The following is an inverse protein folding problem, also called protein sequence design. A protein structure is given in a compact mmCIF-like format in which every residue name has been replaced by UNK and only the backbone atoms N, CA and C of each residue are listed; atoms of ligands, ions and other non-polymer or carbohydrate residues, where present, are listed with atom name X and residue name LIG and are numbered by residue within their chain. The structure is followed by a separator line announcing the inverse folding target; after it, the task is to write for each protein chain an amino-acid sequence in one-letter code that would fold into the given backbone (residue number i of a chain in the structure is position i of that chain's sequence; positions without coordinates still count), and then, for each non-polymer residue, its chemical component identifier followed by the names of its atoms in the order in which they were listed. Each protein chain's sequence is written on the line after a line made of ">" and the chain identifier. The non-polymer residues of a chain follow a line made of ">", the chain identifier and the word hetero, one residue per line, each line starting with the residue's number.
data_IF_452312169125
#
_entry.id   IF_452312169125
#
_cell.length_a   1.000
_cell.length_b   1.000
_cell.length_c   1.000
_cell.angle_alpha   90.00
_cell.angle_beta   90.00
_cell.angle_gamma   90.00
#
_symmetry.space_group_name_H-M   'P 1'
#
loop_
_entity.id
_entity.type
_entity.pdbx_description
1 polymer ?
#
# COMPACT_ATOMS: atom_id res chain seq x y z
N UNK A 1 -28.77 -22.46 22.03
CA UNK A 1 -27.44 -21.86 21.72
C UNK A 1 -26.14 -22.48 22.72
N UNK A 2 -25.52 -23.29 23.32
CA UNK A 2 -25.12 -23.27 24.10
C UNK A 2 -23.22 -23.43 23.88
N UNK A 3 -23.12 -23.92 22.51
CA UNK A 3 -21.82 -23.54 21.80
C UNK A 3 -20.55 -22.05 22.30
N UNK A 4 -22.08 -20.99 21.57
CA UNK A 4 -21.59 -19.52 21.72
C UNK A 4 -20.95 -18.88 23.21
N UNK A 5 -21.84 -19.33 24.16
CA UNK A 5 -21.21 -19.14 25.86
C UNK A 5 -19.83 -19.73 25.92
N UNK A 6 -19.56 -20.90 25.50
CA UNK A 6 -18.19 -21.80 25.48
C UNK A 6 -17.33 -20.99 24.78
N UNK A 7 -17.57 -20.85 23.58
CA UNK A 7 -16.53 -20.01 22.91
C UNK A 7 -15.94 -18.73 23.19
N UNK A 8 -17.35 -18.08 23.87
CA UNK A 8 -16.96 -16.31 24.53
C UNK A 8 -16.44 -16.92 25.72
N UNK A 9 -16.17 -17.74 26.03
CA UNK A 9 -15.51 -17.82 27.87
C UNK A 9 -14.07 -18.39 27.30
N UNK A 10 -13.85 -18.69 26.47
CA UNK A 10 -12.25 -19.29 26.06
C UNK A 10 -11.67 -18.05 25.48
N UNK A 11 -12.47 -17.08 24.81
CA UNK A 11 -11.89 -16.10 24.29
C UNK A 11 -12.27 -14.87 24.97
N UNK A 12 -12.81 -15.03 26.38
CA UNK A 12 -12.80 -13.61 27.32
C UNK A 12 -11.44 -13.92 28.07
N UNK A 13 -11.15 -15.70 28.48
CA UNK A 13 -9.92 -15.45 29.62
C UNK A 13 -8.72 -15.53 28.32
N UNK A 14 -8.81 -16.09 27.98
CA UNK A 14 -7.47 -16.10 26.64
C UNK A 14 -7.08 -15.13 25.51
N UNK A 15 -8.27 -14.59 24.49
CA UNK A 15 -8.43 -13.72 23.81
C UNK A 15 -7.24 -12.65 23.82
N UNK A 16 -7.10 -11.61 24.53
CA UNK A 16 -6.99 -10.78 24.88
C UNK A 16 -5.02 -10.39 24.95
N UNK A 17 -4.66 -11.58 24.47
CA UNK A 17 -2.99 -12.43 24.60
C UNK A 17 -2.69 -12.87 23.41
N UNK A 18 -1.90 -12.30 22.32
CA UNK A 18 -1.20 -13.28 21.78
C UNK A 18 -0.10 -14.37 21.72
N UNK A 19 0.21 -15.31 20.91
CA UNK A 19 0.83 -16.29 21.39
C UNK A 19 2.41 -15.92 21.28
N UNK A 20 2.53 -14.93 21.34
CA UNK A 20 3.94 -14.46 21.85
C UNK A 20 4.10 -13.47 23.72
N UNK A 21 2.58 -13.59 23.73
CA UNK A 21 2.90 -12.65 24.95
C UNK A 21 1.99 -11.55 24.89
N UNK A 22 2.37 -10.72 23.97
CA UNK A 22 1.79 -9.53 23.53
C UNK A 22 0.24 -9.37 23.42
N UNK A 23 0.42 -7.64 23.74
CA UNK A 23 -1.51 -7.51 23.73
C UNK A 23 -2.13 -7.95 22.25
N UNK A 24 -3.16 -8.56 22.48
CA UNK A 24 -3.92 -8.44 21.27
C UNK A 24 -4.70 -7.51 20.92
N UNK A 25 -4.52 -7.15 19.84
CA UNK A 25 -5.21 -5.55 19.45
C UNK A 25 -7.10 -6.03 19.02
N UNK A 26 -7.68 -5.19 19.28
CA UNK A 26 -8.89 -5.38 18.93
C UNK A 26 -9.74 -6.23 17.92
N UNK A 27 -9.32 -5.83 16.59
CA UNK A 27 -9.23 -6.25 15.56
C UNK A 27 -9.23 -7.96 15.05
N UNK A 28 -7.51 -7.81 15.81
CA UNK A 28 -7.08 -9.44 16.23
C UNK A 28 -7.63 -10.57 17.14
N UNK A 29 -8.63 -10.01 18.40
CA UNK A 29 -9.68 -10.88 18.90
C UNK A 29 -11.16 -10.92 17.72
N UNK A 30 -11.92 -9.58 17.52
CA UNK A 30 -12.71 -9.66 16.34
C UNK A 30 -12.74 -10.84 15.27
N UNK A 31 -11.47 -10.42 14.89
CA UNK A 31 -11.58 -11.50 13.33
C UNK A 31 -11.13 -12.92 13.90
N UNK A 32 -10.57 -13.09 14.70
CA UNK A 32 -10.49 -15.03 16.02
C UNK A 32 -12.30 -15.27 16.08
N UNK A 33 -12.59 -14.51 16.43
CA UNK A 33 -14.13 -14.72 17.19
C UNK A 33 -14.86 -14.82 15.85
N UNK A 34 -14.84 -14.27 15.20
CA UNK A 34 -15.33 -14.39 13.59
C UNK A 34 -15.64 -15.42 12.96
N UNK A 35 -13.75 -15.88 12.98
CA UNK A 35 -13.73 -17.38 12.07
C UNK A 35 -13.73 -18.39 12.74
N UNK A 36 -13.78 -18.54 14.61
CA UNK A 36 -13.88 -19.51 15.13
C UNK A 36 -15.66 -19.53 14.71
N UNK A 37 -16.62 -18.34 15.14
CA UNK A 37 -17.92 -18.96 15.04
C UNK A 37 -18.71 -19.03 13.61
N UNK A 38 -17.74 -18.79 12.47
CA UNK A 38 -18.31 -19.68 11.62
C UNK A 38 -17.58 -21.00 10.86
N UNK A 39 -16.56 -21.12 12.22
CA UNK A 39 -16.17 -22.31 11.87
C UNK A 39 -17.14 -23.29 12.75
N UNK A 40 -17.86 -22.77 13.92
CA UNK A 40 -18.67 -23.68 14.43
C UNK A 40 -19.98 -23.70 13.93
N UNK A 41 -20.61 -22.85 12.72
CA UNK A 41 -21.66 -22.89 12.28
C UNK A 41 -20.82 -23.40 11.06
N UNK A 42 -20.42 -23.76 10.13
CA UNK A 42 -19.83 -24.62 9.03
C UNK A 42 -19.77 -25.84 9.72
N UNK A 43 -19.16 -26.43 11.09
CA UNK A 43 -19.19 -28.00 11.32
C UNK A 43 -20.95 -28.64 11.49
N UNK A 44 -21.78 -27.33 12.19
CA UNK A 44 -22.86 -27.87 12.08
C UNK A 44 -23.34 -28.30 10.94
N UNK A 45 -23.58 -27.26 10.02
CA UNK A 45 -23.61 -27.17 8.53
C UNK A 45 -23.53 -28.75 7.72
N UNK A 46 -22.48 -29.15 8.27
CA UNK A 46 -21.93 -30.61 7.72
C UNK A 46 -22.30 -31.86 8.25
N UNK A 47 -23.15 -31.63 9.29
CA UNK A 47 -23.92 -32.44 10.76
C UNK A 47 -23.06 -32.59 11.58
N UNK A 48 -22.00 -32.12 12.11
CA UNK A 48 -21.10 -32.30 12.82
C UNK A 48 -21.71 -31.69 13.88
N UNK A 49 -22.47 -31.69 14.86
CA UNK A 49 -23.08 -30.96 16.19
C UNK A 49 -22.52 -30.70 16.87
N UNK A 50 -21.06 -29.75 17.37
CA UNK A 50 -20.16 -29.41 18.12
C UNK A 50 -20.42 -28.67 19.14
N UNK A 51 -20.66 -28.96 20.21
CA UNK A 51 -21.82 -28.09 21.56
C UNK A 51 -20.38 -27.92 22.29
N UNK A 52 -19.50 -28.36 22.52
CA UNK A 52 -18.27 -28.01 23.33
C UNK A 52 -17.21 -27.82 22.39
N UNK A 53 -16.66 -26.59 22.09
CA UNK A 53 -15.01 -26.31 21.63
C UNK A 53 -13.97 -27.10 22.07
N UNK A 54 -14.20 -27.56 23.11
CA UNK A 54 -13.03 -28.89 23.51
C UNK A 54 -13.46 -30.25 22.90
N UNK A 55 -14.78 -30.94 22.66
CA UNK A 55 -14.85 -31.64 21.92
C UNK A 55 -14.44 -31.28 20.24
N UNK A 56 -13.65 -30.26 20.35
CA UNK A 56 -12.51 -30.77 19.14
C UNK A 56 -11.59 -31.85 18.59
N UNK A 57 -11.63 -32.21 17.69
CA UNK A 57 -10.62 -33.50 17.17
C UNK A 57 -10.20 -33.56 15.65
N UNK A 58 -8.89 -33.83 15.22
CA UNK A 58 -8.18 -33.66 14.53
C UNK A 58 -9.24 -33.61 12.76
N UNK A 59 -10.30 -34.64 13.02
CA UNK A 59 -10.89 -34.91 12.01
C UNK A 59 -11.84 -33.96 11.56
N UNK A 60 -12.42 -33.18 12.42
CA UNK A 60 -13.01 -32.08 12.42
C UNK A 60 -12.31 -30.78 11.38
N UNK A 61 -11.06 -30.44 11.70
CA UNK A 61 -9.91 -29.64 11.25
C UNK A 61 -9.89 -29.83 10.00
N UNK A 62 -9.97 -31.37 9.67
CA UNK A 62 -9.58 -31.76 8.11
C UNK A 62 -11.08 -31.74 7.31
N UNK A 63 -12.31 -31.81 7.85
CA UNK A 63 -13.24 -31.83 7.12
C UNK A 63 -13.23 -30.33 6.75
N UNK A 64 -13.09 -29.64 7.87
CA UNK A 64 -13.43 -28.11 7.71
C UNK A 64 -12.41 -27.19 6.55
N UNK A 65 -11.23 -27.91 6.55
CA UNK A 65 -10.04 -27.29 5.54
C UNK A 65 -10.21 -28.19 4.17
N UNK A 66 -10.73 -29.35 4.12
CA UNK A 66 -11.20 -29.72 2.82
C UNK A 66 -12.46 -29.28 2.34
N UNK A 67 -13.65 -28.99 3.22
CA UNK A 67 -15.01 -27.90 2.77
C UNK A 67 -14.77 -26.70 2.29
N UNK A 68 -13.63 -25.92 2.93
CA UNK A 68 -13.34 -24.32 2.88
C UNK A 68 -12.54 -24.53 1.26
N UNK A 69 -11.88 -25.64 0.75
CA UNK A 69 -10.79 -25.60 -0.43
C UNK A 69 -12.16 -26.09 -1.28
N UNK A 70 -12.19 -27.63 -1.69
CA UNK A 70 -13.49 -28.16 -2.56
C UNK A 70 -14.96 -27.20 -2.90
N UNK A 71 -15.67 -27.10 -1.40
CA UNK A 71 -16.88 -26.62 -1.63
C UNK A 71 -16.88 -25.38 -1.68
N UNK A 72 -16.25 -24.24 -0.76
CA UNK A 72 -16.57 -22.83 -0.89
C UNK A 72 -15.29 -22.04 -1.40
N UNK A 73 -14.65 -23.09 -2.41
CA UNK A 73 -13.80 -22.59 -2.86
C UNK A 73 -12.88 -20.90 -2.23
N UNK A 74 -12.09 -21.46 -0.86
CA UNK A 74 -11.83 -20.36 -0.49
C UNK A 74 -10.62 -20.14 -1.10
N UNK A 75 -9.78 -19.02 -1.22
CA UNK A 75 -8.59 -18.48 -1.82
C UNK A 75 -7.31 -19.48 -0.60
N UNK A 76 -6.47 -20.03 -0.83
CA UNK A 76 -5.84 -20.37 -0.09
C UNK A 76 -5.17 -19.53 0.97
N UNK A 77 -4.86 -18.55 0.75
CA UNK A 77 -4.58 -17.53 1.99
C UNK A 77 -5.25 -17.43 2.67
N UNK A 78 -6.62 -17.43 2.29
CA UNK A 78 -7.75 -17.26 3.16
C UNK A 78 -7.82 -18.25 4.29
N UNK A 79 -7.43 -19.52 3.77
CA UNK A 79 -7.54 -21.13 4.53
C UNK A 79 -6.41 -21.33 5.59
N UNK A 80 -5.35 -20.60 4.78
CA UNK A 80 -4.14 -20.31 6.02
C UNK A 80 -4.32 -19.37 7.29
N UNK A 81 -4.91 -18.56 7.12
CA UNK A 81 -5.06 -17.20 7.97
C UNK A 81 -5.97 -17.96 8.75
N UNK A 82 -7.44 -18.40 8.59
CA UNK A 82 -8.50 -19.22 9.26
C UNK A 82 -7.71 -20.45 9.96
N UNK A 83 -7.08 -21.21 9.42
CA UNK A 83 -6.46 -21.88 9.93
C UNK A 83 -5.43 -21.67 11.21
N UNK A 84 -4.43 -20.48 10.84
CA UNK A 84 -3.62 -19.52 12.17
C UNK A 84 -4.58 -19.14 12.98
N UNK A 85 -5.86 -18.84 13.05
CA UNK A 85 -6.74 -18.51 14.19
C UNK A 85 -6.92 -19.51 14.76
N UNK A 86 -7.60 -20.53 14.31
CA UNK A 86 -8.33 -21.84 14.53
C UNK A 86 -7.20 -22.86 15.77
N UNK A 87 -5.51 -22.49 15.23
CA UNK A 87 -4.58 -22.76 15.74
C UNK A 87 -3.96 -22.57 16.95
N UNK A 88 -5.08 -20.74 17.09
CA UNK A 88 -4.33 -20.16 18.58
C UNK A 88 -5.77 -20.28 18.84
N UNK A 89 -6.56 -20.84 18.61
CA UNK A 89 -7.89 -20.82 19.56
C UNK A 89 -7.67 -22.32 20.45
N UNK A 90 -7.38 -23.24 19.47
CA UNK A 90 -7.45 -24.77 20.01
C UNK A 90 -5.87 -24.59 21.21
N UNK A 91 -5.22 -23.86 21.26
CA UNK A 91 -3.81 -23.55 21.92
C UNK A 91 -4.83 -23.17 23.64
N UNK A 92 -5.45 -22.35 23.43
CA UNK A 92 -6.22 -21.35 23.99
C UNK A 92 -7.18 -22.65 25.23
N UNK A 93 -7.75 -23.80 24.36
CA UNK A 93 -8.16 -24.65 24.83
C UNK A 93 -7.20 -26.06 25.48
N UNK A 94 -6.14 -25.73 25.40
CA UNK A 94 -4.58 -26.67 26.32
C UNK A 94 -4.62 -28.03 25.01
N UNK A 95 -5.00 -27.29 23.48
CA UNK A 95 -4.65 -28.62 22.54
C UNK A 95 -4.02 -27.65 21.11
N UNK A 96 -2.41 -27.52 21.95
CA UNK A 96 -1.70 -27.28 20.79
C UNK A 96 -1.52 -27.75 19.56
N UNK A 97 -1.39 -28.76 19.62
CA UNK A 97 -1.00 -29.81 18.54
C UNK A 97 -2.30 -30.22 17.77
N UNK A 98 -3.48 -29.60 17.73
CA UNK A 98 -4.30 -30.08 16.73
C UNK A 98 -4.69 -29.64 15.56
N UNK A 99 -4.07 -28.46 15.07
CA UNK A 99 -4.13 -28.21 14.33
C UNK A 99 -2.56 -28.38 13.10
N UNK A 100 -3.09 -29.03 12.45
CA UNK A 100 -1.76 -29.47 11.57
C UNK A 100 -1.75 -28.46 10.14
N UNK A 101 -0.50 -28.48 9.68
CA UNK A 101 -0.18 -27.62 8.09
C UNK A 101 -1.26 -27.56 7.18
N UNK A 102 -1.78 -26.74 6.35
CA UNK A 102 -2.49 -26.85 5.50
C UNK A 102 -2.50 -27.95 4.21
N UNK A 103 -1.32 -28.72 4.51
CA UNK A 103 -0.64 -29.17 3.45
C UNK A 103 -0.91 -31.01 3.81
N UNK A 104 -1.25 -30.92 5.44
CA UNK A 104 -1.24 -32.52 5.40
C UNK A 104 -2.85 -32.50 5.61
N UNK A 105 -3.61 -31.42 5.34
CA UNK A 105 -4.88 -32.16 5.05
C UNK A 105 -5.34 -31.53 3.20
N UNK A 106 -4.60 -31.03 2.69
CA UNK A 106 -4.71 -31.12 1.05
C UNK A 106 -3.56 -31.62 0.38
N UNK A 107 -3.05 -32.83 0.76
CA UNK A 107 -2.27 -33.66 0.60
C UNK A 107 -2.61 -34.02 -1.47
N UNK A 108 -3.98 -34.12 -1.65
CA UNK A 108 -4.17 -34.41 -2.99
C UNK A 108 -4.32 -33.27 -3.63
N UNK A 109 -3.95 -32.20 -3.07
CA UNK A 109 -4.33 -31.00 -4.45
C UNK A 109 -2.99 -30.59 -4.70
N UNK A 110 -2.29 -30.46 -5.39
CA UNK A 110 -1.56 -29.64 -6.57
C UNK A 110 -0.46 -29.13 -5.51
N UNK A 111 0.49 -29.04 -5.15
CA UNK A 111 1.04 -28.25 -4.30
C UNK A 111 1.35 -26.32 -4.91
N UNK A 112 1.09 -26.73 -6.30
CA UNK A 112 1.13 -25.28 -6.85
C UNK A 112 0.32 -24.15 -6.40
N UNK A 113 -0.84 -24.98 -6.09
CA UNK A 113 -1.99 -23.65 -5.75
C UNK A 113 -2.18 -23.79 -4.17
N UNK A 114 -1.30 -24.67 -3.48
CA UNK A 114 -0.72 -24.47 -1.99
C UNK A 114 0.27 -23.38 -2.10
N UNK A 115 0.53 -22.56 -2.93
CA UNK A 115 1.30 -20.99 -2.73
C UNK A 115 1.10 -19.92 -2.35
N UNK A 116 1.32 -19.19 -1.27
CA UNK A 116 1.03 -17.69 -1.64
C UNK A 116 2.51 -16.96 -2.15
N UNK A 117 2.06 -16.36 -3.53
CA UNK A 117 3.19 -15.60 -3.79
C UNK A 117 2.53 -13.64 -3.16
N UNK A 118 3.70 -13.29 -2.22
CA UNK A 118 3.29 -12.18 -1.65
C UNK A 118 4.12 -11.12 -2.63
N UNK A 119 4.53 -11.06 -3.39
CA UNK A 119 5.18 -10.34 -4.47
C UNK A 119 4.27 -9.49 -5.68
N UNK A 120 4.28 -8.12 -5.70
CA UNK A 120 3.40 -7.71 -6.79
C UNK A 120 3.56 -8.18 -7.77
N UNK A 121 2.70 -8.54 -8.31
CA UNK A 121 2.31 -8.87 -10.07
C UNK A 121 2.31 -7.80 -10.82
N UNK A 122 1.40 -6.60 -10.60
CA UNK A 122 0.66 -5.87 -11.12
C UNK A 122 1.14 -4.05 -10.22
N UNK A 123 1.31 -3.00 -10.47
CA UNK A 123 1.22 -1.89 -9.64
C UNK A 123 0.35 -1.81 -9.29
N UNK A 124 0.20 -1.07 -7.72
CA UNK A 124 -0.76 -0.61 -6.95
C UNK A 124 -1.18 0.44 -6.81
N UNK A 125 -0.28 1.64 -6.89
CA UNK A 125 -0.48 2.99 -6.86
C UNK A 125 -1.44 3.26 -7.96
N UNK A 126 -1.75 4.52 -7.57
CA UNK A 126 -3.21 5.23 -7.85
C UNK A 126 -2.55 6.32 -9.52
N UNK A 127 -1.44 6.48 -9.58
CA UNK A 127 -0.44 6.76 -10.32
C UNK A 127 -0.65 5.45 -11.23
N UNK A 128 -0.78 4.37 -10.93
CA UNK A 128 -0.18 3.33 -12.08
C UNK A 128 -1.32 2.90 -12.83
N UNK A 129 -2.75 3.44 -12.38
CA UNK A 129 -4.12 3.09 -12.34
C UNK A 129 -4.80 4.49 -13.23
N UNK A 130 -3.75 5.54 -13.62
CA UNK A 130 -4.08 6.26 -14.65
C UNK A 130 -4.77 7.44 -13.34
N UNK A 131 -4.81 7.74 -12.65
CA UNK A 131 -5.40 8.42 -12.00
C UNK A 131 -4.67 9.81 -11.45
N UNK A 132 -5.45 11.31 -12.23
CA UNK A 132 -4.53 12.41 -12.42
C UNK A 132 -5.05 12.75 -10.42
N UNK A 133 -3.84 12.87 -9.95
CA UNK A 133 -3.87 13.03 -8.31
C UNK A 133 -4.56 14.53 -8.16
N UNK A 134 -4.46 15.45 -8.67
CA UNK A 134 -4.65 16.84 -8.69
C UNK A 134 -6.62 16.59 -8.93
N UNK A 135 -6.76 16.33 -10.13
CA UNK A 135 -8.33 16.21 -10.48
C UNK A 135 -9.15 15.39 -9.41
N UNK A 136 -7.92 14.49 -8.68
CA UNK A 136 -8.79 13.12 -7.50
C UNK A 136 -9.14 13.98 -6.20
N UNK A 137 -7.42 14.73 -6.02
CA UNK A 137 -7.82 15.77 -4.29
C UNK A 137 -8.76 16.76 -5.33
N UNK A 138 -9.29 17.75 -6.07
CA UNK A 138 -10.49 18.42 -6.15
C UNK A 138 -11.97 17.87 -6.09
N UNK A 139 -11.78 16.92 -6.41
CA UNK A 139 -13.31 15.44 -6.36
C UNK A 139 -13.47 15.28 -4.97
N UNK A 140 -12.51 14.92 -4.30
CA UNK A 140 -12.44 14.56 -2.74
C UNK A 140 -12.64 15.82 -1.91
N UNK A 141 -11.86 16.36 -2.19
CA UNK A 141 -12.58 17.90 -1.55
C UNK A 141 -13.64 18.55 -1.21
N UNK A 142 -13.99 18.89 -2.35
CA UNK A 142 -15.39 19.06 -2.83
C UNK A 142 -16.30 17.26 -2.44
N UNK A 143 -16.32 16.94 -1.79
CA UNK A 143 -17.64 15.75 -0.91
C UNK A 143 -16.69 15.39 0.59
N UNK A 144 -15.69 15.67 0.72
CA UNK A 144 -15.25 15.81 2.39
C UNK A 144 -13.68 16.52 2.46
N UNK A 145 -13.58 17.09 2.55
CA UNK A 145 -12.21 18.62 3.06
C UNK A 145 -11.10 17.35 3.67
N UNK A 146 -11.91 16.84 4.85
CA UNK A 146 -11.38 16.34 5.59
C UNK A 146 -10.40 14.88 5.20
N UNK A 147 -11.30 13.82 4.81
CA UNK A 147 -10.63 13.28 3.76
C UNK A 147 -9.49 13.41 2.77
N UNK A 148 -9.21 14.58 2.44
CA UNK A 148 -8.89 15.52 1.21
C UNK A 148 -7.86 15.93 1.50
N UNK A 149 -7.58 16.05 2.99
CA UNK A 149 -6.50 16.19 3.58
C UNK A 149 -5.27 15.04 4.23
N UNK A 150 -6.51 13.64 4.72
CA UNK A 150 -5.76 12.25 4.91
C UNK A 150 -5.07 12.21 3.59
N UNK A 151 -6.35 12.18 2.75
CA UNK A 151 -5.19 11.47 1.05
C UNK A 151 -3.91 11.96 0.52
N UNK A 152 -3.45 13.39 1.07
CA UNK A 152 -2.46 13.83 0.93
C UNK A 152 -0.99 13.86 1.88
N UNK A 153 -1.37 13.42 2.87
CA UNK A 153 -0.75 12.46 3.84
C UNK A 153 -0.12 11.27 3.53
N UNK A 154 -1.54 10.70 3.10
CA UNK A 154 -0.97 9.55 2.84
C UNK A 154 -0.33 9.48 1.53
N UNK A 155 -0.49 10.06 0.78
CA UNK A 155 0.50 10.37 -0.40
C UNK A 155 1.85 10.74 -0.34
N UNK A 156 2.22 11.79 0.45
CA UNK A 156 3.37 11.81 0.89
C UNK A 156 4.52 11.42 1.63
N UNK A 157 3.93 11.08 2.94
CA UNK A 157 4.53 10.17 4.13
C UNK A 157 4.24 8.78 3.88
N UNK A 158 3.19 8.38 3.34
CA UNK A 158 2.49 7.01 3.07
C UNK A 158 2.15 6.56 4.28
N UNK A 159 1.46 7.33 4.95
CA UNK A 159 0.83 6.50 6.04
C UNK A 159 -0.03 5.70 6.33
N UNK A 160 -0.15 4.72 7.05
CA UNK A 160 -1.37 3.91 7.24
C UNK A 160 -2.82 4.52 7.40
N UNK A 161 -4.19 3.86 7.03
CA UNK A 161 -5.07 4.89 7.28
C UNK A 161 -5.37 4.77 8.68
N UNK A 162 -4.89 4.15 9.35
CA UNK A 162 -5.44 4.07 11.18
C UNK A 162 -4.11 5.41 11.71
N UNK A 163 -2.99 5.35 11.00
CA UNK A 163 -2.33 6.42 11.12
C UNK A 163 -2.60 7.88 10.51
N UNK A 164 -3.16 7.76 9.82
CA UNK A 164 -3.16 9.36 9.23
C UNK A 164 -4.72 9.51 9.69
N UNK A 165 -5.77 9.09 10.63
CA UNK A 165 -6.90 9.22 11.27
C UNK A 165 -6.45 9.76 12.86
N UNK A 166 -5.34 9.53 13.42
CA UNK A 166 -4.71 9.73 14.58
C UNK A 166 -3.39 10.85 14.15
N UNK A 167 -3.30 11.70 12.75
CA UNK A 167 -2.27 12.45 12.83
C UNK A 167 -2.58 13.65 13.07
N UNK A 168 -2.00 14.40 14.02
CA UNK A 168 -1.65 15.88 14.07
C UNK A 168 -0.27 16.26 13.25
N UNK A 169 -0.74 16.89 11.85
CA UNK A 169 -0.04 17.33 11.01
C UNK A 169 1.19 18.71 11.52
N UNK A 170 0.41 19.12 12.80
CA UNK A 170 1.35 20.53 13.34
C UNK A 170 2.24 19.77 14.21
N UNK A 171 1.79 19.19 15.16
CA UNK A 171 2.57 18.03 16.25
C UNK A 171 3.56 17.36 15.55
N UNK A 172 3.65 16.69 14.35
CA UNK A 172 4.22 15.77 14.00
C UNK A 172 5.03 16.04 12.42
N UNK A 173 5.34 17.22 12.13
CA UNK A 173 6.26 18.21 11.40
C UNK A 173 7.37 18.40 12.25
N UNK A 174 8.52 17.92 11.70
CA UNK A 174 9.90 18.14 12.49
C UNK A 174 10.59 18.99 11.44
N UNK A 175 10.39 19.46 10.39
CA UNK A 175 10.42 19.84 9.35
C UNK A 175 11.36 18.81 8.25
N UNK A 176 12.72 18.24 9.00
CA UNK A 176 13.79 17.57 8.14
C UNK A 176 12.62 16.07 8.04
N UNK A 177 11.68 15.66 8.78
CA UNK A 177 11.37 14.28 9.11
C UNK A 177 9.68 14.71 9.35
N UNK A 178 9.00 13.59 9.56
CA UNK A 178 7.27 13.61 10.01
C UNK A 178 7.64 12.09 10.83
N UNK A 179 7.48 12.23 12.27
CA UNK A 179 7.57 11.50 13.13
C UNK A 179 6.10 11.05 13.53
N UNK A 180 6.03 9.60 13.49
CA UNK A 180 5.22 8.71 13.98
C UNK A 180 5.06 8.25 15.28
N UNK A 181 4.43 9.14 15.81
CA UNK A 181 4.45 8.54 17.88
C UNK A 181 4.82 6.75 17.91
N UNK A 182 4.71 7.04 19.14
CA UNK A 182 4.73 5.70 19.93
C UNK A 182 2.99 5.35 20.08
N UNK A 183 2.53 4.44 19.88
CA UNK A 183 1.31 3.71 20.17
C UNK A 183 0.08 3.84 18.92
N UNK A 184 0.66 5.05 17.56
CA UNK A 184 -0.10 5.34 16.28
C UNK A 184 0.20 4.62 15.17
N UNK A 185 1.46 4.06 15.19
CA UNK A 185 1.99 3.13 14.08
C UNK A 185 1.46 1.52 14.58
N UNK A 186 1.52 0.36 13.36
CA UNK A 186 0.53 -0.55 13.76
C UNK A 186 1.89 -1.45 14.57
N UNK A 187 1.12 -1.90 15.67
CA UNK A 187 1.53 -2.61 16.40
C UNK A 187 2.40 -1.68 17.79
N UNK A 188 2.25 -0.37 17.78
CA UNK A 188 2.64 0.56 18.42
C UNK A 188 3.94 1.40 18.00
N UNK A 189 4.33 0.77 16.95
CA UNK A 189 5.60 1.16 16.45
C UNK A 189 5.79 2.59 15.98
N UNK A 190 6.61 3.59 16.80
CA UNK A 190 7.32 5.07 16.44
C UNK A 190 8.32 4.47 14.73
N UNK A 191 8.41 5.89 14.42
CA UNK A 191 9.33 5.85 12.97
C UNK A 191 9.40 7.23 12.57
N UNK A 192 10.50 7.39 11.99
CA UNK A 192 10.26 9.18 11.18
C UNK A 192 10.74 8.54 10.02
N UNK A 193 10.00 9.68 9.17
CA UNK A 193 9.63 9.45 8.01
C UNK A 193 10.63 11.09 7.33
N UNK A 194 11.53 10.18 6.20
CA UNK A 194 11.82 11.71 5.79
C UNK A 194 11.34 12.21 4.89
N UNK A 195 11.26 14.04 4.77
CA UNK A 195 11.02 14.85 4.00
C UNK A 195 11.58 15.10 3.18
N UNK A 196 12.21 14.99 2.16
CA UNK A 196 13.46 14.90 1.21
C UNK A 196 13.30 15.53 -0.10
N UNK A 197 11.39 16.05 -0.37
CA UNK A 197 11.37 16.82 -1.50
C UNK A 197 10.32 17.90 -1.46
N UNK A 198 10.24 19.24 -2.54
CA UNK A 198 9.79 20.44 -2.46
C UNK A 198 8.31 19.75 -2.42
N UNK A 199 7.63 18.69 -2.76
CA UNK A 199 6.80 18.06 -3.42
C UNK A 199 5.96 17.89 -2.09
N UNK A 200 6.86 16.58 -1.05
CA UNK A 200 6.52 16.62 0.29
C UNK A 200 5.99 18.03 1.42
N UNK A 201 6.91 19.04 1.00
CA UNK A 201 6.98 20.19 2.23
C UNK A 201 5.64 20.65 1.44
N UNK A 202 5.19 20.93 0.52
CA UNK A 202 4.11 21.94 -0.63
C UNK A 202 2.85 21.47 0.39
N UNK A 203 2.70 19.77 -0.07
CA UNK A 203 1.63 18.95 0.52
C UNK A 203 1.46 19.65 2.43
N UNK A 204 2.76 19.51 3.30
CA UNK A 204 2.30 19.48 4.35
C UNK A 204 2.03 20.65 4.94
N UNK A 205 2.64 21.87 3.79
CA UNK A 205 2.37 23.32 4.61
C UNK A 205 0.94 23.28 4.03
N UNK A 206 0.10 22.92 2.81
CA UNK A 206 -1.11 23.12 2.21
C UNK A 206 -1.77 22.21 3.21
N UNK A 207 -1.35 21.23 4.49
CA UNK A 207 -2.56 20.29 5.05
C UNK A 207 -2.58 21.17 6.42
N UNK A 208 -1.43 21.60 6.90
CA UNK A 208 -0.75 22.53 8.31
C UNK A 208 -1.97 24.11 7.97
N UNK A 209 -1.96 24.41 6.65
CA UNK A 209 -3.18 25.67 6.60
C UNK A 209 -4.33 25.60 6.66
N UNK A 210 -4.75 24.19 6.85
CA UNK A 210 -6.33 23.50 6.25
C UNK A 210 -6.58 22.97 7.75
N UNK A 211 -5.47 22.14 8.10
CA UNK A 211 -6.22 21.79 9.77
C UNK A 211 -6.13 22.37 10.53
N UNK A 212 -6.79 22.08 11.79
CA UNK A 212 -6.94 22.44 13.31
C UNK A 212 -5.59 22.05 14.02
N UNK A 213 -5.15 22.94 14.96
CA UNK A 213 -3.62 22.80 15.50
C UNK A 213 -4.15 22.09 16.65
N UNK A 214 -3.63 21.07 17.43
CA UNK A 214 -3.31 20.00 18.24
C UNK A 214 -4.66 19.34 18.02
N UNK A 215 -5.06 18.90 16.52
CA UNK A 215 -6.34 18.23 16.52
C UNK A 215 -5.50 17.40 15.91
N UNK A 216 -6.33 15.68 15.84
CA UNK A 216 -6.08 14.85 14.67
C UNK A 216 -6.81 15.27 13.35
N UNK A 217 -6.58 14.58 12.35
CA UNK A 217 -6.84 14.36 11.03
C UNK A 217 -8.64 13.95 10.71
N UNK A 218 -8.71 12.54 11.64
CA UNK A 218 -10.03 12.35 12.24
C UNK A 218 -10.90 12.99 12.24
N UNK A 219 -12.12 12.74 11.72
CA UNK A 219 -13.95 13.41 12.42
C UNK A 219 -13.42 13.43 13.74
N UNK A 220 -13.91 14.33 14.34
CA UNK A 220 -13.69 15.02 15.29
C UNK A 220 -14.93 15.04 15.81
N UNK A 221 -16.27 14.71 15.56
CA UNK A 221 -17.87 14.18 15.84
C UNK A 221 -18.37 13.35 14.75
N UNK A 222 -19.14 12.88 14.98
CA UNK A 222 -20.13 11.67 14.22
C UNK A 222 -21.29 12.76 13.43
N UNK A 223 -22.29 12.15 12.31
CA UNK A 223 -23.04 13.19 12.24
C UNK A 223 -24.08 13.64 13.20
N UNK A 224 -24.50 12.84 14.27
CA UNK A 224 -25.06 13.36 15.76
C UNK A 224 -24.48 13.99 16.67
N UNK A 225 -23.36 14.58 16.33
CA UNK A 225 -22.94 15.72 17.17
C UNK A 225 -21.71 15.11 18.33
N UNK A 226 -21.82 13.68 18.45
CA UNK A 226 -21.01 13.23 19.52
C UNK A 226 -19.60 13.00 18.99
N UNK A 227 -18.65 12.77 20.06
CA UNK A 227 -17.55 12.55 19.47
C UNK A 227 -17.15 10.95 19.16
N UNK A 228 -16.47 11.22 17.71
CA UNK A 228 -15.97 10.16 17.16
C UNK A 228 -15.14 9.32 17.62
N UNK A 229 -15.78 8.15 17.72
CA UNK A 229 -14.51 6.82 17.67
C UNK A 229 -13.47 6.62 17.01
N UNK A 230 -12.40 5.84 16.95
CA UNK A 230 -11.42 5.27 16.09
C UNK A 230 -12.05 4.18 15.07
N UNK A 231 -13.42 3.57 16.17
CA UNK A 231 -14.23 2.88 14.26
C UNK A 231 -14.62 3.56 14.00
N UNK A 232 -15.47 4.24 14.17
CA UNK A 232 -16.81 4.90 13.41
C UNK A 232 -15.66 5.94 12.83
N UNK A 233 -14.45 6.27 12.91
CA UNK A 233 -13.55 6.83 12.06
C UNK A 233 -12.80 6.26 10.33
N UNK A 234 -12.67 4.72 10.72
CA UNK A 234 -12.71 4.06 10.27
C UNK A 234 -13.35 3.40 8.90
N UNK A 235 -14.79 3.37 9.98
CA UNK A 235 -15.97 3.21 9.07
C UNK A 235 -16.26 4.24 8.00
N UNK A 236 -16.36 5.20 8.30
CA UNK A 236 -16.25 6.43 7.94
C UNK A 236 -15.59 6.85 6.76
N UNK A 237 -14.16 6.73 6.27
CA UNK A 237 -13.04 6.24 5.69
C UNK A 237 -13.02 5.43 4.78
N UNK A 238 -13.92 4.29 5.07
CA UNK A 238 -13.79 3.18 3.98
C UNK A 238 -15.37 3.52 3.27
N UNK A 239 -16.45 4.16 4.08
CA UNK A 239 -17.87 4.67 3.48
C UNK A 239 -17.48 5.43 2.10
N UNK A 240 -16.94 6.23 2.69
CA UNK A 240 -16.41 7.76 2.03
C UNK A 240 -15.36 7.26 -0.03
N UNK A 241 -14.52 6.43 0.92
CA UNK A 241 -13.66 5.67 -0.03
C UNK A 241 -14.32 5.16 -1.27
N UNK A 242 -15.68 4.11 -0.73
CA UNK A 242 -16.69 2.99 -1.54
C UNK A 242 -17.41 4.38 -2.20
N UNK A 243 -18.10 5.38 -1.12
CA UNK A 243 -18.53 6.35 -2.60
C UNK A 243 -17.95 7.12 -3.60
N UNK A 244 -16.98 7.48 -3.28
CA UNK A 244 -16.14 8.34 -4.22
C UNK A 244 -15.64 7.19 -5.55
N UNK A 245 -15.38 5.61 -5.39
CA UNK A 245 -15.29 5.42 -5.95
C UNK A 245 -13.75 4.22 -6.34
N UNK A 246 -12.96 4.57 -5.03
CA UNK A 246 -11.68 4.58 -4.72
C UNK A 246 -12.12 3.16 -4.36
N UNK A 247 -12.06 1.62 -4.93
CA UNK A 247 -12.50 0.22 -4.67
C UNK A 247 -11.88 -0.27 -6.02
N UNK A 248 -11.80 -1.74 -5.81
CA UNK A 248 -11.24 -2.74 -6.60
C UNK A 248 -12.17 -2.60 -7.64
N UNK A 249 -13.40 -2.48 -7.38
CA UNK A 249 -14.42 -2.73 -8.81
C UNK A 249 -14.71 -1.43 -9.43
N UNK A 250 -14.74 -0.38 -8.69
CA UNK A 250 -14.39 1.39 -9.60
C UNK A 250 -13.23 1.67 -10.14
N UNK A 251 -12.31 2.46 -9.94
CA UNK A 251 -10.98 2.35 -10.08
C UNK A 251 -10.09 1.78 -10.08
N UNK A 252 -10.06 0.39 -9.58
CA UNK A 252 -8.83 -0.92 -9.40
C UNK A 252 -8.53 -0.33 -8.39
N UNK A 253 -7.73 0.52 -7.68
CA UNK A 253 -7.43 1.14 -6.47
C UNK A 253 -8.28 1.21 -5.13
N UNK A 254 -7.22 0.98 -4.29
CA UNK A 254 -7.56 1.34 -2.51
C UNK A 254 -7.43 2.45 -1.59
N UNK A 255 -7.63 2.55 -0.32
CA UNK A 255 -6.81 3.69 0.17
C UNK A 255 -4.82 3.21 0.48
N UNK A 256 -5.31 2.22 0.74
CA UNK A 256 -3.77 1.61 0.61
C UNK A 256 -2.27 1.72 -0.75
N UNK A 257 -3.26 2.21 -2.05
CA UNK A 257 -2.61 2.24 -3.21
C UNK A 257 -1.91 4.07 -3.01
N UNK A 258 -2.31 4.69 -1.83
CA UNK A 258 -1.57 5.75 -1.91
C UNK A 258 -0.25 5.55 -1.03
N UNK A 259 -0.31 4.56 -0.48
CA UNK A 259 1.24 3.91 0.20
C UNK A 259 1.99 3.45 -0.47
N UNK A 260 1.80 2.88 -1.20
CA UNK A 260 1.95 1.95 -2.70
C UNK A 260 3.04 2.98 -3.20
N UNK A 261 2.34 4.16 -3.83
CA UNK A 261 2.27 5.05 -4.56
C UNK A 261 4.05 5.93 -3.97
N UNK A 262 3.49 6.19 -2.81
CA UNK A 262 4.80 6.27 -1.52
C UNK A 262 5.46 5.90 -1.45
N UNK A 263 5.64 4.41 -1.35
CA UNK A 263 6.93 3.64 -1.65
C UNK A 263 7.61 3.16 -2.70
N UNK A 264 6.48 3.62 -3.84
CA UNK A 264 7.43 3.69 -5.29
C UNK A 264 7.79 5.25 -5.75
N UNK A 265 7.66 6.06 -5.37
CA UNK A 265 7.40 7.96 -5.29
C UNK A 265 9.22 7.99 -4.34
N UNK A 266 9.20 7.16 -3.32
CA UNK A 266 10.36 7.41 -2.36
C UNK A 266 11.72 6.13 -2.77
N UNK A 267 11.26 4.94 -3.63
CA UNK A 267 12.18 4.12 -4.32
C UNK A 267 12.65 5.25 -5.81
N UNK A 268 12.27 5.96 -6.22
CA UNK A 268 12.61 7.12 -7.58
C UNK A 268 13.64 7.99 -6.76
N UNK A 269 13.32 8.64 -5.48
CA UNK A 269 13.94 9.27 -4.98
C UNK A 269 15.10 9.08 -4.43
N UNK A 270 15.07 7.36 -4.13
CA UNK A 270 16.76 6.82 -3.67
C UNK A 270 17.01 6.23 -5.22
N UNK A 271 16.85 6.91 -6.24
CA UNK A 271 17.10 6.30 -7.42
C UNK A 271 17.27 5.17 -7.87
N UNK A 272 16.16 4.17 -7.58
CA UNK A 272 15.47 3.04 -8.13
C UNK A 272 13.76 3.43 -8.32
N UNK A 273 14.18 2.43 -10.16
CA UNK A 273 12.56 2.44 -10.62
C UNK A 273 12.25 0.59 -10.16
N UNK A 274 11.47 0.93 -9.61
CA UNK A 274 10.73 -0.52 -8.97
C UNK A 274 10.39 -1.49 -10.24
N UNK A 275 10.64 -2.86 -10.17
CA UNK A 275 10.05 -3.85 -11.35
C UNK A 275 8.36 -3.47 -12.00
N UNK A 276 7.71 -2.93 -10.74
CA UNK A 276 6.16 -2.81 -11.37
C UNK A 276 6.19 -2.06 -11.99
N UNK A 277 6.76 -0.97 -12.24
CA UNK A 277 6.95 0.22 -12.93
C UNK A 277 7.52 0.16 -14.03
N UNK A 278 8.12 -0.96 -14.28
CA UNK A 278 9.06 -1.17 -15.56
C UNK A 278 10.60 -1.07 -15.57
N UNK A 279 11.15 -0.49 -14.44
CA UNK A 279 12.62 -0.65 -14.26
C UNK A 279 12.91 -2.59 -14.25
N UNK A 280 14.37 -2.48 -14.57
CA UNK A 280 15.20 -3.55 -14.94
C UNK A 280 15.40 -4.11 -13.56
N UNK A 281 15.05 -5.69 -13.32
CA UNK A 281 14.93 -6.15 -12.24
C UNK A 281 16.30 -6.27 -11.51
N UNK A 282 17.92 -6.16 -12.40
CA UNK A 282 18.95 -6.11 -11.80
C UNK A 282 19.65 -4.84 -12.20
N UNK A 283 18.93 -3.51 -11.86
CA UNK A 283 19.10 -1.69 -12.19
C UNK A 283 20.48 -1.79 -11.59
N UNK A 284 21.31 -2.45 -10.57
CA UNK A 284 22.72 -1.88 -9.80
C UNK A 284 23.01 -2.51 -9.07
N UNK A 285 23.93 -2.65 -8.23
CA UNK A 285 24.65 -4.06 -7.62
C UNK A 285 23.95 -4.36 -6.20
N UNK A 286 23.83 -5.42 -5.98
CA UNK A 286 22.92 -5.98 -4.89
C UNK A 286 23.11 -5.56 -3.25
N UNK A 287 24.36 -5.15 -2.60
CA UNK A 287 24.26 -4.88 -1.74
C UNK A 287 24.11 -3.30 -1.62
N UNK A 288 23.90 -2.27 -2.84
CA UNK A 288 23.93 -1.15 -2.61
C UNK A 288 22.31 -0.92 -2.85
N UNK A 289 21.41 -2.15 -3.25
CA UNK A 289 20.03 -2.23 -3.92
C UNK A 289 19.19 -2.46 -2.34
N UNK A 290 20.45 -3.21 -1.69
CA UNK A 290 19.79 -3.66 -0.42
C UNK A 290 19.69 -2.60 1.00
N UNK A 291 20.93 -1.75 0.74
CA UNK A 291 20.93 -0.46 1.50
C UNK A 291 19.68 0.39 0.95
N UNK A 292 19.80 1.06 0.09
CA UNK A 292 18.65 1.90 -0.27
C UNK A 292 17.16 1.05 -0.35
N UNK A 293 16.91 0.11 -0.23
CA UNK A 293 15.52 -0.19 -0.35
C UNK A 293 15.57 -0.70 1.81
N UNK A 294 16.84 -0.79 2.36
CA UNK A 294 16.79 -0.70 3.62
C UNK A 294 15.90 0.80 4.34
N UNK A 295 16.54 1.77 3.67
CA UNK A 295 16.17 3.40 3.81
C UNK A 295 14.32 3.06 3.34
N UNK A 296 14.23 2.81 2.41
CA UNK A 296 12.29 2.71 2.11
C UNK A 296 11.64 1.90 3.19
N UNK A 297 12.33 0.79 3.48
CA UNK A 297 11.46 -0.24 4.65
C UNK A 297 11.48 0.57 5.70
N UNK A 298 12.52 1.48 6.04
CA UNK A 298 12.56 1.71 7.18
C UNK A 298 11.41 2.94 7.68
N UNK A 299 11.21 3.98 5.65
CA UNK A 299 10.23 4.82 6.26
C UNK A 299 9.24 4.51 6.16
N UNK A 300 8.55 3.10 5.53
CA UNK A 300 7.72 2.22 5.74
C UNK A 300 6.88 1.82 7.32
N UNK A 301 8.52 1.57 8.15
CA UNK A 301 8.03 0.67 9.48
C UNK A 301 7.96 -0.71 9.03
N UNK A 302 8.96 -0.66 8.26
CA UNK A 302 9.18 -2.63 8.11
C UNK A 302 10.68 -2.63 8.71
N UNK A 303 11.09 -3.62 8.84
CA UNK A 303 12.23 -4.16 9.68
C UNK A 303 12.68 -5.14 8.73
N UNK A 304 12.24 -5.63 7.97
CA UNK A 304 12.45 -6.53 6.97
C UNK A 304 11.83 -6.40 5.14
N UNK A 305 13.19 -6.24 4.46
CA UNK A 305 13.19 -5.69 3.45
C UNK A 305 12.49 -6.42 2.50
N UNK A 306 12.23 -8.04 2.63
CA UNK A 306 11.02 -8.81 1.78
C UNK A 306 9.47 -8.08 1.67
N UNK A 307 9.23 -7.28 2.85
CA UNK A 307 7.67 -6.60 2.79
C UNK A 307 7.95 -5.60 1.44
N UNK A 308 9.19 -5.37 0.92
CA UNK A 308 9.12 -4.61 -0.32
C UNK A 308 8.77 -4.70 -1.41
N UNK A 309 8.45 -6.06 -1.74
CA UNK A 309 8.60 -7.05 -3.03
C UNK A 309 6.73 -6.66 -2.86
N UNK A 310 5.83 -6.56 -1.93
CA UNK A 310 4.84 -6.44 -1.66
C UNK A 310 4.40 -5.72 -2.65
N UNK A 311 5.11 -3.95 -2.76
CA UNK A 311 5.55 -3.16 -3.35
C UNK A 311 5.94 -2.95 -4.47
N UNK A 312 6.79 -3.39 -4.86
CA UNK A 312 8.15 -3.27 -6.31
C UNK A 312 7.99 -4.30 -6.93
N UNK A 313 7.27 -5.52 -6.78
CA UNK A 313 7.85 -7.35 -7.41
C UNK A 313 8.93 -7.41 -6.81
N UNK A 314 9.23 -8.67 -7.22
CA UNK A 314 11.26 -8.94 -7.12
C UNK A 314 11.96 -9.02 -7.89
N UNK A 315 13.24 -8.15 -7.37
CA UNK A 315 14.34 -7.56 -8.21
C UNK A 315 14.94 -9.36 -8.51
N UNK A 316 15.66 -9.05 -10.00
CA UNK A 316 16.55 -10.00 -10.06
C UNK A 316 17.94 -10.90 -9.11
N UNK A 317 18.16 -11.74 -9.41
CA UNK A 317 19.53 -12.26 -8.81
C UNK A 317 21.08 -11.86 -8.74
N UNK A 318 21.39 -10.88 -10.38
CA UNK A 318 22.22 -10.04 -10.86
C UNK A 318 22.03 -9.19 -11.61
N UNK A 319 23.23 -7.78 -11.21
CA UNK A 319 22.76 -6.77 -11.96
C UNK A 319 23.27 -7.17 -13.57
N UNK A 320 22.57 -5.99 -14.80
CA UNK A 320 23.35 -6.40 -15.94
C UNK A 320 23.08 -4.99 -16.18
N UNK A 321 24.67 -5.31 -17.45
CA UNK A 321 25.17 -4.32 -18.53
C UNK A 321 23.91 -3.61 -19.10
N UNK A 322 22.91 -4.50 -19.21
CA UNK A 322 21.85 -3.70 -19.95
C UNK A 322 21.03 -2.87 -19.72
N UNK A 323 20.99 -2.55 -18.09
CA UNK A 323 19.90 -1.43 -17.42
C UNK A 323 20.73 -0.35 -17.89
N UNK A 324 21.78 0.56 -18.17
CA UNK A 324 22.12 1.59 -19.09
C UNK A 324 21.27 1.83 -20.18
N UNK A 325 21.59 0.78 -21.24
CA UNK A 325 21.08 0.78 -22.45
C UNK A 325 19.74 1.00 -21.93
N UNK A 326 18.96 0.44 -21.50
CA UNK A 326 17.53 0.58 -20.93
C UNK A 326 16.69 1.96 -20.31
N UNK A 327 17.68 2.23 -19.38
CA UNK A 327 17.67 3.39 -19.01
C UNK A 327 17.41 4.34 -20.05
N UNK A 328 18.33 4.60 -21.42
CA UNK A 328 18.34 5.61 -21.94
C UNK A 328 17.37 5.30 -23.53
N UNK A 329 16.87 3.63 -23.63
CA UNK A 329 15.48 3.27 -24.63
C UNK A 329 14.07 3.96 -24.01
N UNK A 330 14.30 4.00 -22.18
CA UNK A 330 13.34 4.28 -21.95
C UNK A 330 12.71 5.68 -22.11
N UNK A 331 13.74 6.26 -21.94
CA UNK A 331 13.29 7.50 -22.42
C UNK A 331 13.32 8.70 -23.76
N UNK A 332 14.02 7.94 -24.15
CA UNK A 332 13.68 8.02 -26.00
C UNK A 332 12.71 7.58 -26.36
N UNK A 333 11.89 6.43 -26.04
CA UNK A 333 10.64 6.11 -26.22
C UNK A 333 9.51 7.32 -26.01
N UNK A 334 9.90 7.46 -24.44
CA UNK A 334 8.79 8.74 -24.30
C UNK A 334 8.91 9.77 -24.80
N UNK A 335 10.17 10.29 -25.53
CA UNK A 335 10.59 11.66 -25.60
C UNK A 335 10.01 11.37 -27.48
N UNK A 336 9.97 10.34 -28.21
CA UNK A 336 9.00 10.00 -29.45
C UNK A 336 7.75 10.24 -29.24
N UNK A 337 7.05 9.40 -28.16
CA UNK A 337 5.54 9.60 -28.45
C UNK A 337 5.22 11.27 -28.13
N UNK A 338 6.38 11.92 -27.10
CA UNK A 338 5.87 13.49 -27.12
C UNK A 338 5.95 14.40 -28.74
N UNK A 339 6.68 13.93 -29.16
CA UNK A 339 7.35 14.44 -30.46
C UNK A 339 6.23 14.27 -31.66
N UNK A 340 5.25 13.12 -31.49
CA UNK A 340 4.26 13.04 -32.03
C UNK A 340 3.01 14.25 -31.76
N UNK A 341 3.02 15.14 -30.35
CA UNK A 341 1.83 15.73 -29.82
C UNK A 341 2.30 17.36 -29.90
N UNK A 342 1.17 18.23 -30.12
CA UNK A 342 1.64 19.76 -30.03
C UNK A 342 1.60 19.70 -28.71
N UNK A 343 2.50 20.19 -27.51
CA UNK A 343 3.07 20.40 -26.82
C UNK A 343 2.68 22.13 -25.81
N UNK A 344 2.64 22.41 -24.88
CA UNK A 344 2.28 23.85 -24.77
C UNK A 344 3.47 24.41 -24.17
N UNK A 345 3.12 25.51 -24.45
CA UNK A 345 4.56 26.41 -24.65
C UNK A 345 4.94 26.36 -23.09
N UNK A 346 6.61 26.62 -22.49
CA UNK A 346 7.20 26.42 -21.78
C UNK A 346 6.52 27.85 -20.48
N UNK A 347 6.15 27.58 -19.94
CA UNK A 347 5.54 28.39 -18.75
C UNK A 347 6.78 28.92 -17.99
N UNK A 348 6.83 30.23 -17.94
CA UNK A 348 7.93 30.99 -17.81
C UNK A 348 8.23 31.21 -16.12
N UNK A 349 7.11 30.82 -15.13
CA UNK A 349 7.59 30.43 -13.90
C UNK A 349 8.74 29.37 -13.71
N UNK A 350 8.56 28.35 -14.65
CA UNK A 350 9.21 27.09 -14.45
C UNK A 350 10.23 26.82 -15.56
N UNK A 351 10.73 27.83 -16.38
CA UNK A 351 11.30 27.91 -17.44
C UNK A 351 12.84 27.48 -17.05
N UNK A 352 13.41 28.52 -15.67
CA UNK A 352 14.49 27.63 -14.93
C UNK A 352 14.78 26.78 -14.59
N UNK A 353 13.83 25.76 -13.92
CA UNK A 353 13.76 24.24 -13.58
C UNK A 353 13.81 23.40 -14.75
N UNK A 354 13.25 24.33 -15.85
CA UNK A 354 13.30 23.13 -17.22
C UNK A 354 14.69 22.96 -18.01
N UNK A 355 15.25 24.32 -17.51
CA UNK A 355 16.90 24.60 -18.56
C UNK A 355 17.07 23.83 -17.55
N UNK A 356 17.32 23.57 -16.20
CA UNK A 356 18.08 22.42 -15.12
C UNK A 356 17.91 21.16 -15.73
N UNK A 357 16.67 20.89 -15.98
CA UNK A 357 16.62 19.41 -16.32
C UNK A 357 17.14 18.82 -17.62
N UNK A 358 17.25 19.89 -18.69
CA UNK A 358 17.44 19.56 -19.55
C UNK A 358 18.87 19.53 -19.84
N UNK A 359 19.08 20.45 -18.91
CA UNK A 359 21.43 20.53 -19.29
C UNK A 359 21.16 19.13 -17.94
N UNK A 360 20.71 18.68 -17.29
CA UNK A 360 21.16 17.31 -16.07
C UNK A 360 20.88 16.28 -17.56
N UNK A 361 20.14 16.05 -18.51
CA UNK A 361 19.40 15.35 -19.50
C UNK A 361 20.58 15.14 -20.40
N UNK A 362 21.39 16.26 -20.94
CA UNK A 362 22.25 16.62 -21.48
C UNK A 362 23.93 15.72 -21.17
N UNK A 363 24.00 15.71 -19.80
CA UNK A 363 25.19 15.27 -18.79
C UNK A 363 24.85 13.77 -19.53
N UNK A 364 23.44 13.48 -19.37
CA UNK A 364 23.66 11.66 -19.54
C UNK A 364 22.88 11.95 -21.21
N UNK A 365 23.54 12.29 -21.69
CA UNK A 365 23.81 11.72 -23.17
C UNK A 365 22.11 11.92 -23.82
N UNK A 366 21.18 12.53 -23.33
CA UNK A 366 19.64 12.39 -23.76
C UNK A 366 19.32 14.23 -24.57
N UNK A 367 18.90 14.04 -25.50
CA UNK A 367 18.67 15.37 -25.90
C UNK A 367 17.56 15.38 -25.66
N UNK A 368 16.63 16.72 -24.91
CA UNK A 368 14.74 17.14 -25.12
C UNK A 368 15.22 18.26 -25.06
N UNK A 369 14.23 18.53 -25.83
CA UNK A 369 13.38 20.68 -26.14
C UNK A 369 12.90 20.54 -24.85
N UNK A 370 12.81 22.12 -24.31
CA UNK A 370 11.98 22.29 -23.01
C UNK A 370 10.41 22.32 -22.68
N UNK A 371 9.57 22.15 -23.88
CA UNK A 371 8.89 21.62 -23.75
C UNK A 371 8.04 20.19 -24.04
N UNK A 372 9.16 19.13 -24.54
CA UNK A 372 9.33 17.94 -23.79
C UNK A 372 9.62 17.83 -22.10
N UNK A 373 10.67 18.29 -21.50
CA UNK A 373 10.86 17.91 -20.34
C UNK A 373 10.26 19.06 -19.51
N UNK A 374 9.47 19.95 -19.88
CA UNK A 374 8.57 20.16 -18.80
C UNK A 374 7.10 19.31 -19.05
N UNK A 375 6.70 18.45 -19.86
CA UNK A 375 5.70 17.98 -20.18
C UNK A 375 6.35 16.70 -19.00
N UNK A 376 7.40 15.88 -18.87
CA UNK A 376 7.71 14.80 -18.47
C UNK A 376 7.56 14.90 -17.24
N UNK A 377 8.76 16.08 -16.53
CA UNK A 377 8.24 17.22 -15.23
C UNK A 377 7.13 17.33 -14.56
N UNK A 378 5.90 17.68 -15.57
CA UNK A 378 4.95 17.68 -15.21
C UNK A 378 4.38 16.28 -15.18
N UNK A 379 4.58 15.58 -15.55
CA UNK A 379 3.69 14.55 -15.02
C UNK A 379 4.48 13.75 -13.65
N UNK A 380 5.78 13.53 -13.61
CA UNK A 380 6.22 13.68 -12.28
C UNK A 380 5.85 14.29 -11.06
N UNK A 381 5.45 15.45 -11.33
CA UNK A 381 4.49 16.16 -10.40
C UNK A 381 3.42 16.43 -10.05
N UNK A 382 2.18 15.71 -11.07
CA UNK A 382 1.24 15.21 -10.71
C UNK A 382 1.16 13.52 -10.38
N UNK A 383 1.79 12.92 -9.91
CA UNK A 383 2.18 11.44 -9.54
C UNK A 383 2.42 11.35 -8.09
N UNK A 384 2.86 12.99 -7.52
CA UNK A 384 3.23 13.68 -6.27
C UNK A 384 2.44 14.14 -5.78
N UNK A 385 1.40 14.47 -6.65
CA UNK A 385 0.45 15.26 -5.88
C UNK A 385 0.42 16.77 -6.30
N UNK A 386 1.40 17.13 -6.65
CA UNK A 386 1.37 18.94 -6.70
C UNK A 386 1.65 19.15 -8.37
N UNK A 387 1.32 20.61 -8.23
CA UNK A 387 1.04 21.00 -9.96
C UNK A 387 2.83 21.53 -10.76
N UNK A 388 3.70 21.29 -9.37
CA UNK A 388 5.13 21.51 -10.26
C UNK A 388 6.11 21.14 -8.46
N UNK A 389 7.19 21.19 -9.00
CA UNK A 389 8.06 21.03 -7.57
C UNK A 389 9.58 21.11 -7.80
N UNK A 390 10.53 21.45 -7.09
CA UNK A 390 11.89 21.69 -7.95
C UNK A 390 12.53 20.68 -8.60
N UNK A 391 13.66 20.24 -8.94
CA UNK A 391 13.94 19.30 -9.48
C UNK A 391 15.57 19.36 -9.12
N UNK A 392 15.44 18.79 -7.42
CA UNK A 392 16.13 18.51 -6.64
C UNK A 392 17.14 17.49 -6.77
N UNK A 393 16.45 16.32 -7.04
CA UNK A 393 16.67 14.76 -7.09
C UNK A 393 16.88 13.63 -7.65
N UNK A 394 17.63 12.92 -8.43
CA UNK A 394 17.22 12.21 -8.85
C UNK A 394 16.19 12.21 -10.23
N UNK A 395 16.69 13.43 -10.64
CA UNK A 395 16.09 14.13 -12.09
C UNK A 395 16.05 12.88 -13.13
N UNK A 396 17.09 12.41 -13.61
CA UNK A 396 17.18 11.09 -14.40
C UNK A 396 16.43 9.85 -14.80
N UNK A 397 15.79 9.84 -13.32
CA UNK A 397 15.14 8.49 -13.08
C UNK A 397 13.48 8.97 -12.70
N UNK A 398 13.33 10.17 -12.60
CA UNK A 398 11.98 11.19 -12.38
C UNK A 398 11.62 11.15 -14.13
N UNK A 399 12.49 11.57 -14.88
CA UNK A 399 12.48 11.70 -16.09
C UNK A 399 12.05 10.34 -16.76
N UNK A 400 12.60 9.77 -16.58
CA UNK A 400 12.82 7.89 -16.91
C UNK A 400 11.16 7.43 -16.65
N UNK A 401 10.93 7.60 -15.42
CA UNK A 401 9.85 6.90 -14.52
C UNK A 401 8.43 7.58 -15.55
N UNK A 402 8.61 8.77 -15.81
CA UNK A 402 7.62 9.31 -16.75
C UNK A 402 7.65 9.49 -18.00
N UNK A 403 8.67 9.15 -18.69
CA UNK A 403 8.73 8.21 -20.21
C UNK A 403 8.08 6.63 -20.01
N UNK A 404 8.34 6.13 -18.89
CA UNK A 404 7.84 4.64 -19.06
C UNK A 404 6.13 4.67 -18.67
N UNK A 405 5.38 5.77 -17.86
CA UNK A 405 4.28 6.05 -18.05
C UNK A 405 3.42 6.79 -19.62
N UNK A 406 3.87 7.38 -19.53
CA UNK A 406 3.85 7.70 -21.04
C UNK A 406 3.79 6.42 -22.41
N UNK A 407 4.62 5.94 -22.65
CA UNK A 407 4.89 4.51 -23.40
C UNK A 407 3.67 4.05 -23.03
N UNK A 408 3.41 3.33 -22.13
CA UNK A 408 2.43 2.21 -21.31
C UNK A 408 1.09 3.08 -22.14
N UNK A 409 0.99 4.37 -21.54
CA UNK A 409 -0.32 4.86 -21.75
C UNK A 409 -0.97 5.02 -23.43
N UNK A 410 0.23 5.06 -24.38
CA UNK A 410 0.24 4.87 -25.85
C UNK A 410 -0.16 4.06 -26.56
N UNK A 411 0.50 2.97 -25.53
CA UNK A 411 0.17 1.46 -26.20
C UNK A 411 -0.96 1.06 -25.80
N UNK A 412 -2.02 1.32 -24.38
CA UNK A 412 -3.24 1.28 -24.11
C UNK A 412 -4.02 1.58 -24.90
N UNK A 413 -4.10 2.66 -25.99
CA UNK A 413 -4.81 3.64 -26.21
C UNK A 413 -5.16 2.96 -27.94
N UNK A 414 -3.80 2.52 -28.62
CA UNK A 414 -3.61 1.76 -29.79
C UNK A 414 -4.26 0.40 -29.35
N UNK A 415 -3.81 0.16 -28.27
CA UNK A 415 -4.79 -1.77 -28.17
C UNK A 415 -5.98 -1.51 -28.17
N UNK A 416 -6.76 -0.29 -27.74
CA UNK A 416 -8.22 -0.14 -27.69
C UNK A 416 -8.99 0.49 -28.73
N UNK A 417 -7.95 0.78 -30.00
CA UNK A 417 -8.30 1.72 -30.84
C UNK A 417 -8.25 0.61 -32.32
N UNK A 418 -7.97 -0.24 -31.67
CA UNK A 418 -7.78 -1.69 -32.55
C UNK A 418 -8.65 -2.45 -32.18
#
# INVERSE_FOLDING_TARGET
>A
MKWEQKVNQVLAVHGAKRMNGNKASERTQTLTRAVIYASMRRWHALGYKIEDPHNLKDRHIDLLVRDWWFTQKKKFKTIQNDLSRLRCFCKMMGKPCLVKKVHDYLHDVDPKFLIVHSAATKPKSWDAAGLDMLSIFEKVDARDRQLGLMLRIELAFGLRREEVLKCDVHAQDYGRYFAIYPGQGKGGRERDIPSMTDAQRQILDYVKSKAKMNCPLGWEFTKGGKVATLEQNLTRYDNLMAALGFTKNGYGVTGHGLRAQFAENHALINGIIPPSMGGARGQMDREELKSRLQKISEALGHHRISVMNAYFCSFGKQSSLDAADLYLKNIDAGLAVLAGQELPLVNDEWREDCIHIRNTLEQLYVEATLPQVQELWRIYCLRNGVKWMKPELEIGIAIQSSALTLTKTALKSNEKAA
#
